data_IF_929757872049
#
_entry.id   IF_929757872049
#
_cell.length_a   1.000
_cell.length_b   1.000
_cell.length_c   1.000
_cell.angle_alpha   90.00
_cell.angle_beta   90.00
_cell.angle_gamma   90.00
#
_symmetry.space_group_name_H-M   'P 1'
#
loop_
_entity.id
_entity.type
_entity.pdbx_description
1 polymer ?
#
# COMPACT_ATOMS: atom_id res chain seq x y z
N UNK A 1 2.63 -23.49 -34.38
CA UNK A 1 2.97 -23.97 -32.95
C UNK A 1 2.65 -25.35 -32.92
N UNK A 2 3.85 -25.96 -32.25
CA UNK A 2 3.17 -27.54 -31.63
C UNK A 2 3.61 -27.35 -30.38
N UNK A 3 2.43 -27.68 -29.91
CA UNK A 3 2.35 -27.69 -28.04
C UNK A 3 2.67 -29.50 -27.51
N UNK A 4 3.82 -29.51 -26.89
CA UNK A 4 3.99 -30.80 -26.06
C UNK A 4 3.35 -30.89 -24.24
N UNK A 5 2.30 -31.61 -24.59
CA UNK A 5 1.96 -31.65 -23.08
C UNK A 5 2.84 -32.74 -22.62
N UNK A 6 3.03 -32.68 -21.01
CA UNK A 6 4.14 -33.07 -20.13
C UNK A 6 2.83 -33.44 -18.91
N UNK A 7 2.77 -34.85 -18.74
CA UNK A 7 1.57 -35.03 -17.52
C UNK A 7 2.96 -35.60 -16.56
N UNK A 8 2.76 -35.30 -15.55
CA UNK A 8 3.37 -35.51 -14.13
C UNK A 8 2.84 -35.38 -12.91
N UNK A 9 2.96 -37.34 -12.70
CA UNK A 9 1.57 -37.90 -11.77
C UNK A 9 2.55 -37.22 -10.15
N UNK A 10 1.41 -37.15 -9.78
CA UNK A 10 2.07 -36.32 -7.77
C UNK A 10 2.12 -37.48 -6.98
N UNK A 11 2.98 -37.48 -6.36
CA UNK A 11 2.96 -38.33 -4.83
C UNK A 11 2.97 -37.93 -3.97
N UNK A 12 2.47 -38.59 -2.87
CA UNK A 12 0.94 -38.02 -1.77
C UNK A 12 2.30 -36.94 -0.65
N UNK A 13 1.13 -35.62 -0.53
CA UNK A 13 1.46 -34.81 1.01
C UNK A 13 1.24 -35.77 2.16
N UNK A 14 1.83 -35.82 3.06
CA UNK A 14 1.91 -36.01 5.30
C UNK A 14 1.03 -35.05 5.08
N UNK A 15 0.12 -35.54 6.24
CA UNK A 15 -0.78 -34.64 7.12
C UNK A 15 0.00 -34.36 8.23
N UNK A 16 0.18 -33.38 8.62
CA UNK A 16 -0.45 -33.09 10.57
C UNK A 16 -1.37 -31.09 10.17
N UNK A 17 -2.19 -30.83 11.06
CA UNK A 17 -2.98 -31.34 12.03
C UNK A 17 -1.50 -30.68 13.31
N UNK A 18 -2.53 -30.06 14.05
CA UNK A 18 -3.30 -29.10 14.38
C UNK A 18 -3.55 -28.71 15.58
N UNK A 19 -3.71 -27.34 16.26
CA UNK A 19 -4.01 -27.26 17.70
C UNK A 19 -4.42 -26.01 17.58
N UNK A 20 -5.88 -25.59 18.40
CA UNK A 20 -6.03 -24.16 18.68
C UNK A 20 -5.04 -23.19 19.24
N UNK A 21 -5.62 -21.76 18.87
CA UNK A 21 -5.33 -20.73 19.72
C UNK A 21 -7.05 -19.87 20.02
N UNK A 22 -6.47 -19.61 21.08
CA UNK A 22 -8.36 -19.20 22.25
C UNK A 22 -7.62 -17.72 23.42
N UNK A 23 -8.10 -16.74 23.11
CA UNK A 23 -8.40 -15.42 24.00
C UNK A 23 -7.63 -15.57 24.90
N UNK A 24 -7.72 -14.40 25.44
CA UNK A 24 -8.82 -13.57 26.04
C UNK A 24 -8.43 -11.93 26.13
N UNK A 25 -9.02 -11.25 26.03
CA UNK A 25 -9.12 -10.10 25.77
C UNK A 25 -10.03 -9.24 26.97
N UNK A 26 -9.55 -8.71 28.24
CA UNK A 26 -10.56 -8.09 28.75
C UNK A 26 -9.70 -6.92 29.99
N UNK A 27 -9.89 -5.92 29.92
CA UNK A 27 -10.41 -4.42 31.08
C UNK A 27 -10.73 -3.50 30.18
N UNK A 28 -11.90 -2.80 31.02
CA UNK A 28 -12.16 -1.31 30.69
C UNK A 28 -11.91 -0.65 31.71
N UNK A 29 -12.13 1.17 31.84
CA UNK A 29 -12.06 2.08 32.61
C UNK A 29 -11.00 2.91 33.20
N UNK A 30 -11.34 4.17 33.66
CA UNK A 30 -12.68 5.01 33.79
C UNK A 30 -11.95 6.20 33.08
N UNK A 31 -13.21 7.09 33.33
CA UNK A 31 -13.24 8.44 33.08
C UNK A 31 -12.99 8.75 34.58
N UNK A 32 -12.84 10.08 34.47
CA UNK A 32 -13.35 11.56 35.54
C UNK A 32 -13.32 12.68 34.89
N UNK A 33 -14.30 13.01 35.04
CA UNK A 33 -14.89 14.51 34.63
C UNK A 33 -14.05 15.74 36.05
N UNK A 34 -13.79 16.13 36.13
CA UNK A 34 -13.69 17.38 37.08
C UNK A 34 -14.71 18.34 36.08
N UNK A 35 -15.68 18.85 37.03
CA UNK A 35 -16.48 20.47 36.60
C UNK A 35 -16.22 20.90 37.99
N UNK A 36 -15.74 22.43 37.87
CA UNK A 36 -15.81 23.40 38.88
C UNK A 36 -16.25 24.36 37.91
N UNK A 37 -17.58 25.31 39.16
CA UNK A 37 -18.38 26.40 38.31
C UNK A 37 -18.08 27.74 39.58
N UNK A 38 -18.40 28.82 38.63
CA UNK A 38 -18.97 30.21 39.59
C UNK A 38 -17.54 31.36 39.92
N UNK A 39 -17.14 32.07 40.13
CA UNK A 39 -18.69 32.83 40.13
C UNK A 39 -17.56 34.85 40.32
N UNK A 40 -18.28 35.35 40.23
CA UNK A 40 -20.05 36.48 39.30
C UNK A 40 -19.25 37.39 39.12
N UNK A 41 -20.81 38.17 38.66
CA UNK A 41 -21.00 39.71 38.32
C UNK A 41 -20.64 40.91 39.62
N UNK A 42 -20.39 42.14 39.60
CA UNK A 42 -21.46 42.55 40.53
C UNK A 42 -20.33 44.58 40.44
N UNK A 43 -20.82 45.29 40.36
CA UNK A 43 -20.25 46.87 40.84
C UNK A 43 -20.43 48.22 39.87
N UNK A 44 -21.45 48.73 39.73
CA UNK A 44 -21.04 50.02 39.07
C UNK A 44 -20.34 50.80 40.12
N UNK A 45 -19.91 52.07 39.15
CA UNK A 45 -19.66 54.05 39.44
C UNK A 45 -19.08 54.32 38.85
N UNK A 46 -19.14 55.69 38.40
CA UNK A 46 -19.19 56.87 37.20
C UNK A 46 -17.90 57.59 37.47
N UNK A 47 -17.71 58.07 36.27
CA UNK A 47 -16.24 58.74 36.23
C UNK A 47 -15.74 59.71 34.75
N UNK A 48 -16.95 60.85 34.69
CA UNK A 48 -16.67 61.66 33.36
C UNK A 48 -15.71 61.38 32.43
N UNK A 49 -16.43 62.11 31.03
CA UNK A 49 -15.19 61.98 29.86
C UNK A 49 -14.63 63.38 30.00
N UNK A 50 -13.50 63.67 28.98
CA UNK A 50 -13.64 64.43 28.05
C UNK A 50 -13.22 63.91 26.36
N UNK A 51 -14.51 64.62 25.78
CA UNK A 51 -14.04 64.60 23.71
C UNK A 51 -13.19 65.70 23.82
N UNK A 52 -11.66 64.76 22.64
CA UNK A 52 -11.42 65.86 21.26
C UNK A 52 -9.64 65.31 20.70
N UNK A 53 -9.45 64.83 19.82
CA UNK A 53 -9.88 65.28 18.38
C UNK A 53 -9.32 64.10 17.30
N UNK A 54 -9.54 64.15 16.44
CA UNK A 54 -9.52 63.51 14.93
C UNK A 54 -7.63 63.04 15.11
N UNK A 55 -7.00 62.39 14.21
CA UNK A 55 -6.68 62.24 13.02
C UNK A 55 -6.93 60.84 12.34
N UNK A 56 -6.63 60.91 11.14
CA UNK A 56 -7.14 59.47 10.80
C UNK A 56 -5.95 58.85 9.38
N UNK A 57 -5.06 57.82 9.19
CA UNK A 57 -4.77 57.20 8.50
C UNK A 57 -5.00 56.07 9.05
N UNK A 58 -5.46 55.46 7.48
CA UNK A 58 -5.72 54.09 7.59
C UNK A 58 -4.66 52.55 7.53
N UNK A 59 -4.06 52.91 8.61
CA UNK A 59 -3.16 51.82 8.71
C UNK A 59 -3.72 50.14 8.19
N UNK A 60 -2.68 49.34 7.32
CA UNK A 60 -3.13 48.33 6.82
C UNK A 60 -3.30 47.38 8.08
N UNK A 61 -4.63 47.09 7.99
CA UNK A 61 -4.43 45.91 9.46
C UNK A 61 -4.11 44.61 8.73
N UNK A 62 -3.09 44.40 8.52
CA UNK A 62 -2.04 43.55 8.81
C UNK A 62 -2.62 42.60 10.17
N UNK A 63 -3.75 41.66 10.33
CA UNK A 63 -3.66 41.19 11.45
C UNK A 63 -3.54 39.68 11.27
N UNK A 64 -3.48 39.75 10.53
CA UNK A 64 -3.29 37.93 9.91
C UNK A 64 -2.09 37.22 10.71
N UNK A 65 -2.05 37.52 12.15
CA UNK A 65 -1.31 37.34 12.43
C UNK A 65 -1.63 36.51 14.35
N UNK A 66 -2.34 35.28 14.35
CA UNK A 66 -3.12 35.11 15.32
C UNK A 66 -1.69 33.77 15.19
N UNK A 67 -0.95 33.57 15.94
CA UNK A 67 -0.36 32.87 16.74
C UNK A 67 -0.74 30.94 16.42
N UNK A 68 -0.09 30.54 14.70
CA UNK A 68 0.21 29.29 14.89
C UNK A 68 1.29 28.39 15.60
N UNK A 69 1.23 27.90 16.30
CA UNK A 69 1.79 27.91 17.78
C UNK A 69 1.26 25.80 17.88
N UNK A 70 0.58 25.25 16.95
CA UNK A 70 0.64 23.63 16.47
C UNK A 70 1.26 23.24 15.73
N UNK A 71 1.90 22.36 15.61
CA UNK A 71 2.38 21.58 14.22
C UNK A 71 1.44 21.07 13.49
N UNK A 72 1.20 21.60 11.89
CA UNK A 72 0.29 21.14 10.93
C UNK A 72 0.44 19.52 10.60
N UNK A 73 -0.53 18.98 10.65
CA UNK A 73 -0.51 17.45 10.47
C UNK A 73 -0.47 17.70 9.01
N UNK A 74 -1.04 17.87 8.08
CA UNK A 74 -0.70 17.90 6.89
C UNK A 74 1.00 18.37 6.27
N UNK A 75 1.42 19.32 6.88
CA UNK A 75 2.73 19.12 6.65
C UNK A 75 3.21 17.88 7.52
N UNK A 76 3.33 17.69 8.53
CA UNK A 76 4.23 16.69 9.08
C UNK A 76 3.86 15.42 7.89
N UNK A 77 2.53 14.81 7.36
CA UNK A 77 2.00 13.78 6.62
C UNK A 77 3.41 14.23 5.51
N UNK A 78 3.22 15.10 4.69
CA UNK A 78 4.35 15.13 3.65
C UNK A 78 5.70 14.97 4.17
N UNK A 79 6.35 15.70 4.58
CA UNK A 79 7.35 15.52 5.66
C UNK A 79 7.62 13.54 5.68
N UNK A 80 6.65 12.81 6.38
CA UNK A 80 6.63 11.71 6.70
C UNK A 80 6.85 10.74 5.07
N UNK A 81 5.82 11.06 4.29
CA UNK A 81 5.95 10.93 2.77
C UNK A 81 7.33 10.96 1.97
N UNK A 82 7.64 12.29 1.89
CA UNK A 82 8.75 12.83 1.29
C UNK A 82 10.25 12.41 1.97
N UNK A 83 10.27 11.71 3.50
CA UNK A 83 11.10 11.49 3.50
C UNK A 83 11.54 9.73 3.16
N UNK A 84 10.76 9.16 3.19
CA UNK A 84 10.13 7.55 2.62
C UNK A 84 10.32 7.84 0.82
N UNK A 85 10.03 8.77 0.06
CA UNK A 85 10.16 8.72 -1.20
C UNK A 85 11.28 9.04 -1.41
N UNK A 86 12.45 9.53 -0.56
CA UNK A 86 13.70 10.14 -0.86
C UNK A 86 14.71 8.59 -1.12
N UNK A 87 14.17 7.88 0.36
CA UNK A 87 14.68 5.81 0.31
C UNK A 87 14.89 5.64 -0.80
N UNK A 88 13.35 5.93 -1.63
CA UNK A 88 12.42 4.72 -2.42
C UNK A 88 13.67 5.34 -3.74
N UNK A 89 13.86 6.56 -4.14
CA UNK A 89 14.43 7.23 -5.28
C UNK A 89 16.21 6.96 -5.21
N UNK A 90 16.87 6.37 -4.10
CA UNK A 90 17.96 5.78 -4.06
C UNK A 90 18.54 7.27 -3.36
N UNK A 91 17.94 8.39 -2.72
CA UNK A 91 18.47 9.75 -2.74
C UNK A 91 18.38 9.94 -1.23
N UNK A 92 19.73 9.16 -0.59
CA UNK A 92 19.83 8.31 1.12
C UNK A 92 20.24 9.76 1.92
N UNK A 93 21.08 10.43 1.09
CA UNK A 93 21.64 11.15 1.58
C UNK A 93 20.97 12.82 2.13
N UNK A 94 19.71 12.83 1.06
CA UNK A 94 18.83 13.96 0.77
C UNK A 94 17.84 13.77 1.69
N UNK A 95 17.61 11.66 2.01
CA UNK A 95 16.99 11.45 3.51
C UNK A 95 17.58 11.48 4.72
N UNK A 96 18.75 11.44 4.86
CA UNK A 96 19.64 11.07 5.81
C UNK A 96 19.95 12.79 6.66
N UNK A 97 19.87 14.17 5.54
CA UNK A 97 19.25 15.27 6.23
C UNK A 97 17.70 15.32 6.70
N UNK A 98 17.37 14.91 6.67
CA UNK A 98 15.48 15.02 7.43
C UNK A 98 15.80 14.31 8.70
N UNK A 99 16.77 13.59 8.92
CA UNK A 99 17.09 12.54 10.46
C UNK A 99 17.28 13.81 11.18
N UNK A 100 16.77 14.04 12.30
CA UNK A 100 17.64 14.35 13.81
C UNK A 100 19.16 14.19 14.15
N UNK A 101 20.04 15.13 14.66
CA UNK A 101 21.36 14.95 15.25
C UNK A 101 21.93 14.01 15.68
N UNK A 102 21.28 13.25 16.69
CA UNK A 102 21.14 12.24 17.72
C UNK A 102 21.06 10.64 16.01
N UNK A 103 19.67 10.92 16.05
CA UNK A 103 19.35 9.76 14.99
C UNK A 103 20.48 9.68 13.85
N UNK A 104 20.69 10.79 13.22
CA UNK A 104 21.77 10.84 11.87
C UNK A 104 23.15 10.39 12.07
N UNK A 105 23.51 10.72 13.80
CA UNK A 105 24.80 10.31 14.09
C UNK A 105 24.92 8.59 14.67
N UNK A 106 23.81 8.33 14.77
CA UNK A 106 23.78 7.00 15.81
C UNK A 106 23.08 6.17 13.90
N UNK A 107 22.82 6.16 13.01
CA UNK A 107 22.10 5.48 11.74
C UNK A 107 22.78 6.37 10.38
N UNK A 108 23.88 5.79 9.71
CA UNK A 108 24.40 6.40 8.69
C UNK A 108 23.70 6.74 7.56
N UNK A 109 24.00 7.55 6.28
CA UNK A 109 23.60 7.42 4.99
C UNK A 109 23.94 5.72 4.63
N UNK A 110 25.05 5.46 4.71
CA UNK A 110 25.82 3.71 4.24
C UNK A 110 24.36 2.42 4.83
N UNK A 111 24.25 2.66 5.94
CA UNK A 111 23.23 1.87 6.87
C UNK A 111 22.20 2.37 6.88
N UNK A 112 21.39 3.21 6.18
CA UNK A 112 20.11 3.87 5.51
C UNK A 112 20.05 2.92 4.16
N UNK A 113 20.64 3.36 2.93
CA UNK A 113 20.85 1.93 1.91
C UNK A 113 20.81 0.55 2.40
N UNK A 114 21.83 0.28 3.26
CA UNK A 114 21.63 -1.44 3.51
C UNK A 114 20.47 -1.65 3.83
N UNK A 115 19.95 -0.43 5.09
CA UNK A 115 18.66 -1.35 5.33
C UNK A 115 17.77 -0.98 4.54
N UNK A 116 17.21 -0.16 3.76
CA UNK A 116 16.34 0.08 2.32
C UNK A 116 16.60 -1.30 1.46
N UNK A 117 17.76 -1.63 1.09
CA UNK A 117 17.97 -2.88 0.09
C UNK A 117 17.80 -3.73 0.86
N UNK A 118 17.74 -4.46 2.72
CA UNK A 118 17.21 -5.25 3.01
C UNK A 118 15.88 -5.43 3.26
N UNK A 119 15.19 -4.14 3.11
CA UNK A 119 13.25 -4.42 2.78
C UNK A 119 13.29 -4.52 1.64
N UNK A 120 13.83 -3.65 0.32
CA UNK A 120 13.62 -4.51 -1.27
C UNK A 120 13.85 -6.19 -1.58
N UNK A 121 14.92 -6.45 -0.84
CA UNK A 121 15.21 -7.60 -0.51
C UNK A 121 14.04 -8.64 -0.30
N UNK A 122 13.21 -8.41 0.95
CA UNK A 122 12.39 -9.15 1.60
C UNK A 122 11.40 -8.78 0.89
N UNK A 123 10.85 -7.67 0.50
CA UNK A 123 9.35 -7.10 0.51
C UNK A 123 9.06 -6.91 -1.11
N UNK A 124 9.76 -7.02 -1.92
CA UNK A 124 9.71 -6.83 -3.54
C UNK A 124 10.46 -5.33 -4.02
N UNK A 125 10.13 -4.75 -5.18
CA UNK A 125 10.27 -3.53 -5.32
C UNK A 125 9.81 -2.89 -4.62
N UNK A 126 9.88 -1.24 -3.91
CA UNK A 126 8.86 -0.25 -3.98
C UNK A 126 7.92 0.04 -5.11
N UNK A 127 6.64 0.45 -4.63
CA UNK A 127 5.53 0.34 -5.94
C UNK A 127 5.09 1.93 -5.59
N UNK A 128 4.39 2.29 -4.25
CA UNK A 128 4.01 3.94 -3.51
C UNK A 128 3.40 3.71 -2.30
N UNK A 129 3.56 4.55 -1.91
CA UNK A 129 3.04 5.36 -0.75
C UNK A 129 1.03 5.22 -0.84
N UNK A 130 0.67 3.82 -0.19
CA UNK A 130 -0.75 4.11 0.05
C UNK A 130 -1.43 5.17 0.96
N UNK A 131 -1.24 4.82 2.33
CA UNK A 131 -1.78 5.75 3.41
C UNK A 131 -1.03 6.62 3.88
N UNK A 132 -1.10 7.36 4.72
CA UNK A 132 -0.45 8.02 5.83
C UNK A 132 -1.33 8.99 6.83
N UNK A 133 -1.27 8.55 7.86
CA UNK A 133 -2.24 9.16 9.10
C UNK A 133 -1.18 9.84 10.20
N UNK A 134 -1.50 11.08 10.50
CA UNK A 134 -1.20 11.56 11.55
C UNK A 134 -2.02 11.25 12.49
N UNK A 135 -0.99 11.39 14.03
CA UNK A 135 -1.16 10.69 15.38
C UNK A 135 -0.44 11.91 16.18
N UNK A 136 -1.09 12.52 16.72
CA UNK A 136 -0.68 13.70 17.95
C UNK A 136 0.23 12.73 19.11
N UNK A 137 1.06 13.04 19.39
CA UNK A 137 1.65 12.21 21.16
C UNK A 137 1.81 13.33 21.70
N UNK A 138 1.95 12.74 22.98
CA UNK A 138 1.89 13.20 24.52
C UNK A 138 3.06 14.17 24.48
N UNK A 139 4.29 13.33 23.91
CA UNK A 139 5.60 13.91 24.60
C UNK A 139 5.96 15.23 23.57
N UNK A 140 5.03 15.80 22.78
CA UNK A 140 5.37 17.29 21.62
C UNK A 140 5.59 16.44 20.61
N UNK A 141 6.15 15.36 20.20
CA UNK A 141 6.63 14.62 19.01
C UNK A 141 5.37 14.57 17.85
N UNK A 142 5.25 13.97 16.73
CA UNK A 142 4.15 13.27 16.14
C UNK A 142 4.42 12.52 15.32
N UNK A 143 3.73 10.87 15.67
CA UNK A 143 3.55 10.35 14.73
C UNK A 143 2.92 10.22 13.57
N UNK A 144 3.66 9.63 12.33
CA UNK A 144 2.99 9.69 11.19
C UNK A 144 3.00 7.95 10.83
N UNK A 145 1.88 6.66 10.56
CA UNK A 145 1.98 6.28 10.52
C UNK A 145 1.49 6.23 8.82
N UNK A 146 2.69 5.17 8.07
CA UNK A 146 2.61 5.58 6.79
C UNK A 146 2.59 4.09 6.14
N UNK A 147 1.58 3.89 5.35
CA UNK A 147 1.15 2.28 4.67
C UNK A 147 1.88 2.44 3.34
N UNK A 148 2.72 1.28 2.94
CA UNK A 148 3.15 1.51 1.73
C UNK A 148 2.76 0.24 1.12
N UNK A 149 2.88 0.10 -0.51
CA UNK A 149 2.96 -1.02 -0.94
C UNK A 149 4.13 -1.59 -1.87
N UNK A 150 5.14 -2.67 -1.48
CA UNK A 150 6.12 -3.61 -2.43
C UNK A 150 5.33 -4.40 -2.88
N UNK A 151 6.13 -4.90 -4.09
CA UNK A 151 5.67 -5.99 -4.73
C UNK A 151 5.34 -7.26 -4.19
N UNK A 152 5.64 -7.43 -2.98
CA UNK A 152 5.41 -8.70 -2.07
C UNK A 152 4.54 -8.93 -1.00
N UNK A 153 5.24 -7.38 -0.22
CA UNK A 153 4.41 -7.19 0.94
C UNK A 153 4.07 -5.25 1.25
N UNK A 154 2.93 -5.18 1.88
CA UNK A 154 2.58 -3.90 2.54
C UNK A 154 3.32 -3.54 3.60
N UNK A 155 4.22 -2.87 3.98
CA UNK A 155 4.76 -2.27 4.94
C UNK A 155 4.63 -0.71 5.80
N UNK A 156 4.37 -0.97 6.97
CA UNK A 156 4.02 -0.19 7.95
C UNK A 156 4.87 0.73 8.34
N UNK A 157 5.19 1.78 8.34
CA UNK A 157 6.17 2.68 8.55
C UNK A 157 5.70 3.37 10.02
N UNK A 158 6.25 4.06 10.86
CA UNK A 158 6.33 4.67 12.06
C UNK A 158 7.19 5.56 11.80
N UNK A 159 6.84 6.59 11.43
CA UNK A 159 7.82 8.08 11.33
C UNK A 159 7.28 8.96 12.64
N UNK A 160 8.61 8.97 13.40
CA UNK A 160 8.02 10.01 14.56
C UNK A 160 8.97 11.38 14.32
N UNK A 161 8.27 12.29 14.21
CA UNK A 161 8.86 13.65 13.90
C UNK A 161 8.55 14.85 14.40
N UNK A 162 9.33 15.95 14.85
CA UNK A 162 9.42 17.06 15.22
C UNK A 162 9.37 17.92 14.37
N UNK A 163 9.17 19.45 15.11
CA UNK A 163 9.01 20.59 14.15
C UNK A 163 10.35 20.67 13.28
N UNK A 164 11.58 19.79 13.73
CA UNK A 164 13.19 20.06 13.44
C UNK A 164 13.72 19.08 12.52
N UNK A 165 12.92 18.03 12.16
CA UNK A 165 12.83 16.60 11.41
C UNK A 165 12.78 15.34 12.05
N UNK A 166 13.12 14.62 11.56
CA UNK A 166 12.59 12.94 11.68
C UNK A 166 13.44 12.11 12.76
N UNK A 167 13.05 12.13 14.20
CA UNK A 167 13.28 11.62 15.22
C UNK A 167 13.79 10.15 15.15
N UNK A 168 12.65 9.56 14.50
CA UNK A 168 13.22 7.79 14.59
C UNK A 168 12.08 7.87 13.37
N UNK A 169 12.46 6.53 12.88
CA UNK A 169 11.56 5.17 11.62
C UNK A 169 11.93 4.39 12.15
N UNK A 170 10.65 3.57 11.77
CA UNK A 170 10.59 2.04 11.77
C UNK A 170 9.68 1.34 11.41
N UNK A 171 9.55 -0.01 10.54
CA UNK A 171 8.76 -0.58 10.18
C UNK A 171 8.19 -1.30 11.61
N UNK A 172 6.59 -1.40 11.60
CA UNK A 172 5.89 -1.70 12.81
C UNK A 172 4.92 -3.19 12.18
N UNK A 173 4.37 -2.72 11.09
CA UNK A 173 3.37 -4.40 10.65
C UNK A 173 4.33 -4.59 9.13
N UNK A 174 4.19 -5.65 8.34
CA UNK A 174 4.53 -6.49 7.49
C UNK A 174 2.92 -7.34 7.26
N UNK A 175 2.34 -7.25 5.68
CA UNK A 175 1.52 -7.78 5.49
C UNK A 175 1.57 -8.12 4.45
N UNK A 176 1.78 -9.71 4.23
CA UNK A 176 1.73 -10.82 3.08
C UNK A 176 0.61 -10.20 1.88
N UNK A 177 0.05 -10.20 0.73
CA UNK A 177 -0.69 -10.16 -0.22
C UNK A 177 -1.22 -11.48 -0.23
N UNK A 178 -1.94 -11.24 0.23
CA UNK A 178 -2.97 -12.90 -0.25
C UNK A 178 -3.96 -12.45 -1.33
N UNK A 179 -4.03 -13.20 -2.42
CA UNK A 179 -4.53 -12.70 -3.62
C UNK A 179 -5.82 -13.94 -3.47
N UNK A 180 -7.62 -13.52 -3.50
CA UNK A 180 -8.44 -14.16 -3.84
C UNK A 180 -8.98 -14.39 -5.15
N UNK A 181 -9.83 -16.20 -5.16
CA UNK A 181 -10.26 -15.98 -6.51
C UNK A 181 -11.51 -14.82 -6.60
N UNK A 182 -11.90 -14.35 -7.85
CA UNK A 182 -13.27 -13.33 -7.88
C UNK A 182 -14.14 -14.24 -7.81
N UNK A 183 -15.05 -13.90 -7.38
CA UNK A 183 -16.51 -14.62 -7.21
C UNK A 183 -17.09 -14.88 -8.59
N UNK A 184 -16.74 -13.95 -9.66
CA UNK A 184 -16.99 -14.36 -11.20
C UNK A 184 -16.42 -15.44 -11.80
N UNK A 185 -15.58 -16.35 -10.99
CA UNK A 185 -14.64 -17.21 -11.55
C UNK A 185 -15.51 -18.53 -11.54
N UNK A 186 -15.94 -19.20 -12.69
CA UNK A 186 -16.40 -20.80 -12.37
C UNK A 186 -15.21 -21.48 -13.32
N UNK A 187 -14.18 -22.41 -11.78
CA UNK A 187 -13.28 -23.01 -12.17
C UNK A 187 -13.57 -24.63 -12.99
N UNK A 188 -14.81 -24.54 -12.77
CA UNK A 188 -15.27 -26.14 -13.43
C UNK A 188 -15.60 -25.65 -15.28
N UNK A 189 -15.53 -24.57 -15.80
CA UNK A 189 -15.75 -23.63 -17.32
C UNK A 189 -14.15 -23.66 -18.06
N UNK A 190 -13.23 -24.46 -17.05
CA UNK A 190 -12.02 -24.77 -17.80
C UNK A 190 -10.72 -24.93 -17.22
N UNK A 191 -9.46 -25.96 -17.73
CA UNK A 191 -8.69 -26.43 -17.09
C UNK A 191 -7.31 -25.77 -17.48
N UNK A 192 -6.58 -25.50 -16.23
CA UNK A 192 -5.11 -24.91 -16.50
C UNK A 192 -4.17 -25.95 -17.06
N UNK A 193 -3.26 -25.75 -17.54
CA UNK A 193 -2.61 -26.49 -17.90
C UNK A 193 -0.93 -25.53 -18.50
N UNK A 194 0.15 -26.45 -17.31
CA UNK A 194 1.52 -25.85 -17.80
C UNK A 194 2.09 -26.33 -18.88
N UNK A 195 2.12 -25.47 -20.27
CA UNK A 195 2.93 -25.52 -21.22
C UNK A 195 4.23 -24.92 -21.72
N UNK A 196 5.25 -25.67 -22.42
CA UNK A 196 6.26 -25.16 -23.18
C UNK A 196 5.84 -24.69 -24.64
N UNK A 197 6.59 -23.64 -24.88
CA UNK A 197 6.57 -22.87 -26.16
C UNK A 197 7.51 -22.63 -26.80
N UNK A 198 8.08 -23.15 -27.84
CA UNK A 198 9.56 -23.44 -28.59
C UNK A 198 9.28 -22.28 -29.27
N UNK A 199 10.27 -20.90 -28.88
CA UNK A 199 10.02 -19.61 -29.25
C UNK A 199 11.20 -19.19 -30.01
N UNK A 200 12.47 -20.11 -30.31
CA UNK A 200 12.76 -19.74 -31.06
C UNK A 200 13.84 -22.17 -31.04
N UNK A 201 14.48 -22.23 -32.04
CA UNK A 201 15.20 -23.15 -31.64
C UNK A 201 16.46 -23.97 -30.84
N UNK A 202 16.78 -22.48 -29.75
CA UNK A 202 17.08 -22.17 -28.76
C UNK A 202 16.77 -21.74 -27.40
N UNK A 203 15.14 -21.58 -27.44
CA UNK A 203 14.55 -20.89 -26.78
C UNK A 203 13.48 -21.12 -26.21
N UNK A 204 13.08 -21.74 -25.15
CA UNK A 204 11.60 -22.19 -24.55
C UNK A 204 10.98 -21.66 -23.65
N UNK A 205 10.00 -21.12 -23.71
CA UNK A 205 9.23 -20.39 -22.78
C UNK A 205 7.73 -21.11 -22.29
N UNK A 206 8.16 -20.59 -20.72
CA UNK A 206 7.09 -21.77 -20.07
C UNK A 206 5.57 -20.78 -20.26
N UNK A 207 4.67 -21.44 -19.88
CA UNK A 207 3.08 -20.55 -20.20
C UNK A 207 1.97 -21.12 -19.51
N UNK A 208 1.11 -20.93 -19.41
CA UNK A 208 -0.15 -21.45 -18.46
C UNK A 208 -1.45 -21.33 -20.04
N UNK A 209 -1.59 -22.51 -20.24
CA UNK A 209 -2.70 -22.82 -20.88
C UNK A 209 -4.21 -22.71 -20.14
N UNK A 210 -4.91 -21.77 -20.12
CA UNK A 210 -6.57 -22.40 -19.51
C UNK A 210 -7.62 -22.20 -21.12
N UNK A 211 -7.90 -23.45 -20.73
CA UNK A 211 -8.66 -23.99 -21.87
C UNK A 211 -10.67 -24.79 -21.58
N UNK A 212 -11.41 -24.34 -21.98
CA UNK A 212 -12.51 -24.82 -22.04
C UNK A 212 -12.94 -25.94 -22.44
N UNK A 213 -13.57 -27.02 -21.72
CA UNK A 213 -13.40 -27.96 -22.01
C UNK A 213 -14.50 -28.41 -23.29
N UNK A 214 -13.87 -29.66 -24.22
CA UNK A 214 -14.93 -30.10 -25.59
C UNK A 214 -14.81 -29.11 -26.70
N UNK A 215 -13.69 -28.01 -26.93
CA UNK A 215 -13.99 -27.01 -27.91
C UNK A 215 -12.59 -27.38 -28.66
N UNK A 216 -13.39 -28.43 -30.37
CA UNK A 216 -12.20 -28.36 -30.99
C UNK A 216 -11.59 -27.00 -31.92
N UNK A 217 -12.17 -25.60 -31.97
CA UNK A 217 -11.59 -24.58 -32.74
C UNK A 217 -11.97 -23.26 -32.26
N UNK A 218 -10.83 -22.61 -31.23
CA UNK A 218 -11.32 -21.33 -30.59
C UNK A 218 -10.43 -20.01 -30.63
N UNK A 219 -11.02 -19.12 -30.23
CA UNK A 219 -10.11 -17.41 -30.49
C UNK A 219 -9.34 -17.74 -29.67
N UNK A 220 -8.55 -18.18 -29.82
CA UNK A 220 -7.23 -18.07 -28.73
C UNK A 220 -6.50 -15.98 -28.62
N UNK A 221 -6.18 -15.73 -27.05
CA UNK A 221 -5.44 -14.50 -26.88
C UNK A 221 -4.32 -15.17 -26.07
N UNK A 222 -3.16 -14.28 -26.42
CA UNK A 222 -1.80 -14.70 -25.85
C UNK A 222 -1.16 -14.08 -25.21
N UNK A 223 -1.49 -13.80 -24.06
CA UNK A 223 -0.42 -12.95 -22.86
C UNK A 223 0.96 -13.13 -22.98
N UNK A 224 1.65 -12.15 -23.47
CA UNK A 224 2.88 -12.06 -22.77
C UNK A 224 3.21 -10.60 -22.34
N UNK A 225 3.96 -10.93 -21.35
CA UNK A 225 4.92 -9.78 -20.12
C UNK A 225 5.83 -9.12 -21.03
N UNK A 226 6.23 -7.79 -20.40
CA UNK A 226 7.25 -7.02 -21.34
C UNK A 226 8.25 -7.31 -20.46
N UNK A 227 9.62 -6.53 -20.29
CA UNK A 227 10.85 -7.06 -19.92
C UNK A 227 10.59 -6.75 -18.64
N UNK A 228 10.86 -7.51 -17.37
CA UNK A 228 10.90 -6.87 -15.80
C UNK A 228 11.01 -7.87 -15.21
N UNK A 229 10.64 -7.79 -13.95
CA UNK A 229 10.81 -8.96 -12.89
C UNK A 229 8.64 -9.31 -12.71
N UNK A 230 8.20 -9.43 -13.74
CA UNK A 230 6.80 -9.79 -13.37
C UNK A 230 6.69 -11.49 -13.96
N UNK A 231 6.14 -11.90 -13.08
CA UNK A 231 5.77 -13.25 -13.17
C UNK A 231 4.59 -13.59 -14.53
N UNK A 232 3.88 -14.60 -14.52
CA UNK A 232 3.22 -14.99 -15.11
C UNK A 232 1.67 -14.74 -14.90
N UNK A 233 1.63 -14.45 -13.75
CA UNK A 233 0.16 -14.06 -12.85
C UNK A 233 -0.17 -12.76 -13.60
N UNK A 234 0.94 -12.09 -13.84
CA UNK A 234 1.09 -10.62 -13.63
C UNK A 234 1.00 -10.48 -12.36
N UNK A 235 1.56 -10.62 -11.20
CA UNK A 235 1.35 -10.38 -9.72
C UNK A 235 1.79 -8.77 -9.16
N UNK A 236 0.74 -8.10 -8.92
CA UNK A 236 0.89 -6.51 -8.45
C UNK A 236 -0.06 -6.12 -7.45
N UNK A 237 0.70 -6.56 -6.00
CA UNK A 237 0.07 -6.45 -5.28
C UNK A 237 -0.96 -7.24 -4.77
N UNK A 238 -1.49 -6.89 -4.42
CA UNK A 238 -2.86 -8.35 -4.07
C UNK A 238 -3.80 -8.65 -5.84
N UNK A 239 -2.92 -8.54 -6.60
CA UNK A 239 -3.81 -8.23 -7.78
C UNK A 239 -3.26 -9.34 -8.72
N UNK A 240 -3.41 -10.50 -9.48
CA UNK A 240 -2.68 -11.28 -10.63
C UNK A 240 -3.60 -10.66 -11.75
N UNK A 241 -3.93 -9.91 -12.45
CA UNK A 241 -4.39 -8.98 -13.57
C UNK A 241 -4.30 -9.72 -14.83
N UNK A 242 -3.52 -10.46 -15.56
CA UNK A 242 -3.13 -11.76 -16.66
C UNK A 242 -3.83 -13.43 -16.64
N UNK A 243 -3.84 -13.22 -14.73
CA UNK A 243 -4.67 -14.64 -14.29
C UNK A 243 -6.26 -14.34 -14.53
N UNK A 244 -6.51 -13.37 -13.98
CA UNK A 244 -7.90 -12.99 -13.73
C UNK A 244 -8.57 -12.88 -15.26
N UNK A 245 -7.44 -12.22 -16.04
CA UNK A 245 -8.45 -12.65 -17.58
C UNK A 245 -8.23 -13.87 -18.37
N UNK A 246 -7.23 -14.71 -17.41
CA UNK A 246 -7.07 -16.16 -18.52
C UNK A 246 -8.47 -17.09 -17.89
N UNK A 247 -8.84 -16.48 -16.31
CA UNK A 247 -9.90 -17.25 -16.07
C UNK A 247 -11.02 -16.65 -16.33
N UNK A 248 -11.34 -15.33 -16.35
CA UNK A 248 -12.81 -14.68 -17.36
C UNK A 248 -12.78 -14.89 -18.30
N UNK A 249 -11.85 -14.96 -19.78
CA UNK A 249 -12.08 -14.86 -20.55
C UNK A 249 -12.84 -16.76 -21.12
N UNK A 250 -12.69 -17.92 -20.67
CA UNK A 250 -12.93 -18.88 -20.62
C UNK A 250 -14.52 -19.13 -20.25
N UNK A 251 -15.04 -18.26 -20.18
CA UNK A 251 -16.43 -17.81 -18.84
C UNK A 251 -17.40 -16.88 -19.52
N UNK A 252 -17.75 -16.83 -21.10
CA UNK A 252 -18.26 -16.07 -21.62
C UNK A 252 -19.99 -16.70 -21.49
N UNK A 253 -19.88 -16.50 -20.95
CA UNK A 253 -21.70 -16.64 -20.57
C UNK A 253 -22.35 -15.90 -20.51
N UNK A 254 -22.80 -15.91 -22.04
CA UNK A 254 -23.82 -14.68 -22.93
C UNK A 254 -25.43 -14.77 -21.93
N UNK A 255 -26.09 -13.97 -21.01
CA UNK A 255 -27.33 -13.89 -20.96
C UNK A 255 -28.50 -13.41 -21.81
N UNK A 256 -28.03 -13.39 -23.12
CA UNK A 256 -29.25 -13.54 -24.17
C UNK A 256 -29.85 -14.86 -24.03
N UNK A 257 -30.70 -15.26 -24.66
CA UNK A 257 -31.56 -15.71 -25.54
C UNK A 257 -32.19 -15.53 -26.91
N UNK A 258 -30.42 -15.72 -27.66
CA UNK A 258 -30.74 -15.51 -28.63
C UNK A 258 -29.34 -16.28 -29.78
N UNK A 259 -29.43 -17.00 -30.31
CA UNK A 259 -28.72 -18.35 -31.01
C UNK A 259 -27.73 -17.63 -31.21
N UNK A 260 -27.02 -17.56 -30.51
CA UNK A 260 -25.20 -17.27 -31.43
C UNK A 260 -24.18 -17.84 -30.44
N UNK A 261 -23.98 -19.32 -30.30
CA UNK A 261 -22.88 -19.33 -29.26
C UNK A 261 -21.86 -19.60 -29.83
N UNK A 262 -20.96 -18.66 -29.82
CA UNK A 262 -19.59 -18.59 -30.83
C UNK A 262 -18.60 -19.47 -29.73
N UNK A 263 -17.70 -19.70 -30.48
CA UNK A 263 -17.03 -20.83 -29.70
C UNK A 263 -15.86 -19.59 -28.01
N UNK A 264 -15.47 -20.94 -27.25
CA UNK A 264 -15.66 -20.49 -26.17
C UNK A 264 -13.85 -19.52 -26.09
N UNK A 265 -12.88 -18.23 -26.22
CA UNK A 265 -12.02 -18.14 -25.96
C UNK A 265 -11.22 -18.56 -25.16
N UNK A 266 -10.11 -18.89 -25.53
CA UNK A 266 -8.28 -19.67 -24.74
C UNK A 266 -8.14 -18.47 -23.99
N UNK A 267 -7.30 -18.55 -22.86
CA UNK A 267 -6.03 -17.99 -23.14
C UNK A 267 -4.56 -18.64 -22.61
N UNK A 268 -3.50 -18.28 -22.81
CA UNK A 268 -2.56 -18.50 -23.22
C UNK A 268 -1.10 -17.90 -22.27
N UNK A 269 -0.84 -17.70 -21.22
CA UNK A 269 0.07 -16.35 -20.67
C UNK A 269 1.71 -16.90 -20.50
N UNK A 270 2.39 -16.25 -20.64
CA UNK A 270 4.04 -16.54 -21.33
C UNK A 270 4.67 -15.79 -20.33
N UNK A 271 5.87 -16.66 -20.12
CA UNK A 271 6.68 -15.84 -19.39
C UNK A 271 8.20 -15.93 -20.28
N UNK A 272 9.04 -14.62 -20.25
CA UNK A 272 10.04 -14.98 -21.02
C UNK A 272 11.38 -14.80 -20.11
#
# INVERSE_FOLDING_TARGET
MKLHNSTKTPSPTTSNGGTDRRKILRSVGSLSVVVIAGCSSDGDDSGSSPVSRTDGSPESNESSERAKTDLDPAMLERRARNFLTLQSDGSFEAAHERLLTPTAADFSVTDMENSWQQIVTTSGEFESIVESEYQKRTDGAALVIVKTAFARVRNTFEVVLTRKGVQSYQITAQEEYSWEQPSYVDTSAFTETTVTIDATTSCELGGTLSLPPDEAQVPGLVIVHGSGPIDRDGTFGPNKPYKELSWGLPVVVSPYCGTTNGPTPVMLTVQT
#
